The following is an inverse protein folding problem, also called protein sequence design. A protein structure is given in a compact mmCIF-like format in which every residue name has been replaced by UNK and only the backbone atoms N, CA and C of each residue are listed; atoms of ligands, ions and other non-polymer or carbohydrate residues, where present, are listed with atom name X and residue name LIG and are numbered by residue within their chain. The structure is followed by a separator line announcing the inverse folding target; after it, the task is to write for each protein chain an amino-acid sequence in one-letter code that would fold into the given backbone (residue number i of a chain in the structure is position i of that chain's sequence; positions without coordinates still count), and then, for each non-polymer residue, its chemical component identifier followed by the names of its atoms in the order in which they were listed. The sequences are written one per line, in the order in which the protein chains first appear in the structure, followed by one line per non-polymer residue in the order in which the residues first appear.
data_IF_108705878992
#
_entry.id   IF_108705878992
#
_cell.length_a   1.000
_cell.length_b   1.000
_cell.length_c   1.000
_cell.angle_alpha   90.00
_cell.angle_beta   90.00
_cell.angle_gamma   90.00
#
_symmetry.space_group_name_H-M   'P 1'
#
loop_
_entity.id
_entity.type
_entity.pdbx_description
1 polymer ?
#
# COMPACT_ATOMS: atom_id res chain seq x y z
N UNK A 1 6.60 8.62 22.38
CA UNK A 1 6.53 10.07 22.32
C UNK A 1 5.48 10.37 21.53
N UNK A 2 4.76 11.12 20.78
CA UNK A 2 3.99 12.04 19.77
C UNK A 2 4.74 12.82 19.00
N UNK A 3 4.41 13.15 17.99
CA UNK A 3 4.44 14.47 16.65
C UNK A 3 5.40 14.95 18.11
N UNK A 4 6.80 15.49 17.60
CA UNK A 4 7.70 16.70 18.20
C UNK A 4 7.75 17.91 17.81
N UNK A 5 7.44 17.94 16.33
CA UNK A 5 7.76 19.58 15.38
C UNK A 5 6.56 19.13 14.93
N UNK A 6 5.86 20.65 14.77
CA UNK A 6 4.64 21.06 14.41
C UNK A 6 4.88 21.25 12.13
N UNK A 7 6.21 21.85 12.13
CA UNK A 7 6.80 22.02 10.87
C UNK A 7 7.67 21.60 10.16
N UNK A 8 8.34 20.36 11.15
CA UNK A 8 9.30 19.21 10.36
C UNK A 8 8.63 18.07 10.21
N UNK A 9 9.35 17.04 9.52
CA UNK A 9 9.40 15.71 9.92
C UNK A 9 9.24 15.39 11.06
N UNK A 10 8.02 14.20 11.27
CA UNK A 10 8.20 13.62 12.64
C UNK A 10 8.92 12.10 12.33
N UNK A 11 9.74 11.95 11.37
CA UNK A 11 9.80 10.31 10.74
C UNK A 11 11.53 10.15 11.45
N UNK A 12 11.38 8.85 11.96
CA UNK A 12 12.63 8.30 12.00
C UNK A 12 13.65 8.54 11.38
N UNK A 13 14.81 8.51 11.68
CA UNK A 13 15.79 8.18 10.76
C UNK A 13 16.33 6.78 10.36
N UNK A 14 16.34 6.65 9.43
CA UNK A 14 16.23 4.72 8.85
C UNK A 14 18.23 4.80 8.97
N UNK A 15 18.83 3.74 8.96
CA UNK A 15 20.02 3.35 9.12
C UNK A 15 20.34 2.09 8.90
N UNK A 16 20.69 1.72 7.56
CA UNK A 16 21.12 0.04 7.09
C UNK A 16 22.19 0.05 7.11
N UNK A 17 23.04 -0.95 7.56
CA UNK A 17 24.36 -1.51 7.85
C UNK A 17 25.26 -0.62 8.17
N UNK A 18 24.80 0.43 9.26
CA UNK A 18 25.56 1.93 9.59
C UNK A 18 25.71 3.21 8.34
N UNK A 19 24.87 2.78 6.79
CA UNK A 19 24.71 4.02 6.62
C UNK A 19 23.63 4.47 6.72
N UNK A 20 22.99 5.93 6.99
CA UNK A 20 22.23 6.38 6.90
C UNK A 20 21.19 6.71 5.27
N UNK A 21 19.75 6.12 5.34
CA UNK A 21 19.43 6.01 4.25
C UNK A 21 18.54 7.70 4.05
N UNK A 22 17.87 8.01 3.03
CA UNK A 22 16.85 9.49 3.07
C UNK A 22 15.46 8.47 3.13
N UNK A 23 14.67 9.20 4.40
CA UNK A 23 13.11 8.56 4.34
C UNK A 23 12.26 9.87 4.66
N UNK A 24 12.75 10.79 3.05
CA UNK A 24 11.86 11.99 3.30
C UNK A 24 10.17 11.47 2.39
N UNK A 25 9.54 11.89 2.90
CA UNK A 25 8.45 11.69 1.91
C UNK A 25 8.49 12.14 0.63
N UNK A 26 8.25 11.86 -0.58
CA UNK A 26 8.58 12.06 -2.18
C UNK A 26 6.65 12.41 -2.55
N UNK A 27 6.70 13.28 -1.79
CA UNK A 27 5.02 13.45 -2.23
C UNK A 27 4.95 15.09 -2.57
N UNK A 28 4.69 15.50 -3.41
CA UNK A 28 4.45 16.82 -3.89
C UNK A 28 3.50 17.64 -2.64
N UNK A 29 3.66 18.56 -2.10
CA UNK A 29 2.79 19.25 -1.27
C UNK A 29 1.78 19.81 -1.90
N UNK A 30 0.99 19.43 -2.86
CA UNK A 30 -0.12 19.68 -3.73
C UNK A 30 -1.38 19.65 -3.01
N UNK A 31 -2.14 20.26 -2.35
CA UNK A 31 -3.44 20.20 -1.88
C UNK A 31 -4.37 19.55 -2.56
N UNK A 32 -4.13 19.10 -3.89
CA UNK A 32 -5.20 19.02 -4.93
C UNK A 32 -4.93 17.30 -5.31
N UNK A 33 -3.12 17.15 -4.73
CA UNK A 33 -2.86 15.41 -5.43
C UNK A 33 -1.53 15.20 -4.66
N UNK A 34 -1.75 14.89 -3.62
CA UNK A 34 -0.66 14.28 -3.06
C UNK A 34 -0.59 12.53 -2.97
N UNK A 35 0.35 12.11 -4.18
CA UNK A 35 0.17 10.74 -3.85
C UNK A 35 1.49 10.18 -3.31
N UNK A 36 1.03 9.38 -2.54
CA UNK A 36 2.34 8.61 -1.66
C UNK A 36 3.03 7.70 -2.42
N UNK A 37 4.61 8.00 -2.18
CA UNK A 37 4.67 7.14 -3.41
C UNK A 37 5.80 6.19 -2.28
N UNK A 38 5.32 6.28 -1.02
CA UNK A 38 6.49 5.51 -0.21
C UNK A 38 7.82 6.38 0.12
N UNK A 39 8.65 5.47 0.66
CA UNK A 39 10.00 5.81 1.28
C UNK A 39 11.05 5.17 1.16
N UNK A 40 12.47 5.04 1.15
CA UNK A 40 13.42 4.44 0.84
C UNK A 40 13.08 3.01 1.41
N UNK A 41 12.76 3.36 2.73
CA UNK A 41 12.57 2.14 3.89
C UNK A 41 11.95 0.65 2.96
N UNK A 42 10.77 1.66 2.43
CA UNK A 42 10.23 0.36 1.84
C UNK A 42 10.69 -0.44 0.69
N UNK A 43 12.15 -0.27 0.02
CA UNK A 43 12.90 -0.96 -0.81
C UNK A 43 13.74 -1.83 0.17
N UNK A 44 13.73 -2.06 0.88
CA UNK A 44 14.74 -3.32 1.75
C UNK A 44 14.08 -4.48 2.05
N UNK A 45 13.94 -5.38 1.41
CA UNK A 45 13.88 -6.45 1.86
C UNK A 45 13.51 -7.21 3.04
N UNK A 46 12.15 -7.35 3.54
CA UNK A 46 12.52 -7.70 4.95
C UNK A 46 12.82 -9.19 5.05
N UNK A 47 13.39 -10.04 4.14
CA UNK A 47 13.63 -11.37 4.42
C UNK A 47 15.09 -11.27 3.95
N UNK A 48 15.84 -9.86 4.11
CA UNK A 48 17.26 -10.18 3.89
C UNK A 48 17.73 -8.89 5.63
N UNK A 49 16.98 -8.61 5.91
CA UNK A 49 16.79 -8.16 7.34
C UNK A 49 17.31 -9.58 8.36
N UNK A 50 18.71 -9.19 9.23
CA UNK A 50 18.97 -9.92 10.37
C UNK A 50 18.10 -9.28 11.74
N UNK A 51 18.38 -8.26 11.95
CA UNK A 51 17.60 -7.42 13.33
C UNK A 51 17.79 -6.26 12.83
N UNK A 52 16.42 -5.37 13.65
CA UNK A 52 16.11 -4.03 13.59
C UNK A 52 16.14 -3.49 15.20
N UNK A 53 16.91 -2.56 15.11
CA UNK A 53 17.21 -1.79 16.81
C UNK A 53 16.57 -0.60 16.79
N UNK A 54 15.52 -0.28 17.47
CA UNK A 54 15.45 1.15 17.71
C UNK A 54 15.96 2.02 18.80
N UNK A 55 16.73 2.75 18.26
CA UNK A 55 17.27 4.10 19.08
C UNK A 55 16.11 5.20 19.09
N UNK A 56 16.00 5.52 20.38
CA UNK A 56 15.48 6.34 20.95
C UNK A 56 16.25 7.75 21.95
N UNK A 57 15.56 8.63 21.76
CA UNK A 57 16.05 10.18 22.45
C UNK A 57 17.50 10.11 22.39
N UNK A 58 18.23 10.38 23.55
CA UNK A 58 19.95 11.22 23.64
C UNK A 58 20.59 10.22 22.49
N UNK A 59 20.62 8.98 23.10
CA UNK A 59 21.28 8.10 22.35
C UNK A 59 21.29 7.89 20.51
N UNK A 60 20.13 7.82 20.30
CA UNK A 60 19.79 8.15 18.52
C UNK A 60 20.56 9.78 18.56
N UNK A 61 20.75 11.03 19.21
CA UNK A 61 21.29 12.18 18.84
C UNK A 61 22.62 12.25 18.77
N UNK A 62 22.97 10.98 20.37
CA UNK A 62 24.62 11.34 20.26
C UNK A 62 25.57 10.61 18.70
N UNK A 63 24.83 9.66 18.64
CA UNK A 63 25.77 8.94 17.29
C UNK A 63 25.27 9.17 15.97
N UNK A 64 23.73 10.28 16.12
CA UNK A 64 23.63 10.49 14.54
C UNK A 64 23.14 12.02 14.13
N UNK A 65 23.73 13.01 15.41
CA UNK A 65 23.23 14.50 15.62
C UNK A 65 21.81 14.66 15.29
N UNK A 66 21.54 15.81 15.22
CA UNK A 66 20.14 16.33 14.79
C UNK A 66 19.28 15.39 13.57
N UNK A 67 19.81 15.15 12.83
CA UNK A 67 18.78 14.28 12.24
C UNK A 67 17.96 13.06 13.06
N UNK A 68 18.34 12.65 14.19
CA UNK A 68 18.28 11.60 15.03
C UNK A 68 17.13 12.08 16.14
N UNK A 69 16.62 13.19 16.00
CA UNK A 69 16.00 13.89 17.34
C UNK A 69 14.49 13.02 17.00
N UNK A 70 14.19 12.86 15.86
CA UNK A 70 12.74 11.98 16.50
C UNK A 70 13.37 9.92 16.74
N UNK A 71 14.53 9.99 16.85
CA UNK A 71 14.78 8.74 16.84
C UNK A 71 15.52 7.75 15.91
N UNK A 72 16.20 6.79 15.96
CA UNK A 72 16.70 5.71 14.50
C UNK A 72 16.05 4.55 14.49
N UNK A 73 15.88 4.04 13.21
CA UNK A 73 15.74 2.90 13.21
C UNK A 73 16.81 2.06 12.50
N UNK A 74 17.50 1.26 13.02
CA UNK A 74 18.92 0.60 12.98
C UNK A 74 18.35 -0.78 11.84
N UNK A 75 18.80 -0.68 11.07
CA UNK A 75 18.66 -2.13 10.20
C UNK A 75 19.72 -2.86 9.94
N UNK A 76 20.21 -3.99 10.60
CA UNK A 76 21.21 -4.72 10.46
C UNK A 76 20.65 -5.85 9.38
N UNK A 77 21.56 -6.10 7.99
CA UNK A 77 21.31 -6.98 6.93
C UNK A 77 21.86 -8.14 7.54
N UNK A 78 21.23 -9.44 6.76
CA UNK A 78 22.15 -10.82 6.88
C UNK A 78 23.34 -10.90 6.14
N UNK A 79 24.45 -11.02 6.77
CA UNK A 79 25.43 -11.97 6.44
C UNK A 79 25.91 -13.06 6.39
N UNK A 80 26.84 -13.49 5.31
CA UNK A 80 27.41 -14.77 5.28
C UNK A 80 28.55 -15.09 6.42
N UNK A 81 27.88 -16.12 6.83
CA UNK A 81 28.80 -16.72 8.17
C UNK A 81 29.91 -17.61 7.09
N UNK A 82 30.85 -18.19 7.79
CA UNK A 82 31.59 -19.32 7.34
C UNK A 82 31.15 -20.64 7.01
N UNK A 83 29.62 -20.70 6.50
CA UNK A 83 28.59 -21.62 5.79
C UNK A 83 29.82 -21.28 4.40
N UNK A 84 29.76 -23.18 3.54
CA UNK A 84 30.18 -23.74 2.24
C UNK A 84 28.99 -23.47 1.27
N UNK A 85 27.88 -23.00 1.57
CA UNK A 85 26.62 -22.88 0.68
C UNK A 85 25.59 -23.25 1.49
N UNK A 86 24.89 -21.95 1.33
CA UNK A 86 23.49 -22.11 2.01
C UNK A 86 23.04 -21.53 0.61
N UNK A 87 21.40 -21.99 0.37
CA UNK A 87 20.39 -21.69 -0.43
C UNK A 87 19.09 -21.54 0.20
N UNK A 88 18.34 -20.84 0.36
CA UNK A 88 17.35 -20.57 1.08
C UNK A 88 16.36 -20.05 -0.02
N UNK A 89 14.80 -20.40 0.52
CA UNK A 89 13.58 -19.73 -0.43
C UNK A 89 12.66 -19.71 0.57
N UNK A 90 12.39 -18.24 1.14
CA UNK A 90 11.33 -17.89 1.52
C UNK A 90 9.73 -17.29 0.85
N UNK A 91 8.71 -18.31 0.85
CA UNK A 91 7.29 -18.06 -0.16
C UNK A 91 5.95 -17.75 1.31
N UNK A 92 5.26 -17.19 0.77
CA UNK A 92 4.03 -16.56 1.53
C UNK A 92 3.01 -16.13 0.57
N UNK A 93 1.56 -16.72 0.44
CA UNK A 93 0.80 -16.59 0.51
C UNK A 93 -0.23 -16.13 0.68
N UNK A 94 -1.14 -14.64 0.79
CA UNK A 94 -1.86 -14.00 1.32
C UNK A 94 -3.14 -13.69 0.48
N UNK A 95 -4.19 -14.04 0.95
CA UNK A 95 -5.57 -13.42 0.47
C UNK A 95 -6.47 -12.41 1.49
N UNK A 96 -7.09 -11.68 0.91
CA UNK A 96 -7.53 -10.40 1.51
C UNK A 96 -8.72 -10.20 1.11
N UNK A 97 -9.45 -9.88 2.06
CA UNK A 97 -11.15 -9.64 1.51
C UNK A 97 -12.03 -8.57 2.29
N UNK A 98 -12.79 -7.82 1.62
CA UNK A 98 -13.32 -6.72 2.97
C UNK A 98 -14.55 -7.22 3.89
N UNK A 99 -13.91 -6.61 5.03
CA UNK A 99 -14.55 -7.29 6.48
C UNK A 99 -15.60 -6.49 6.61
N UNK A 100 -15.82 -5.67 6.39
CA UNK A 100 -17.07 -4.82 6.52
C UNK A 100 -17.37 -3.36 5.64
N UNK A 101 -18.67 -3.55 5.06
CA UNK A 101 -18.79 -2.01 4.62
C UNK A 101 -20.00 -1.14 5.44
N UNK A 102 -19.99 -0.03 5.00
CA UNK A 102 -20.94 0.69 5.77
C UNK A 102 -22.54 0.13 5.60
N UNK A 103 -22.88 -0.14 6.47
CA UNK A 103 -24.85 -0.52 5.95
C UNK A 103 -25.52 1.27 5.92
N UNK A 104 -26.49 0.66 4.66
CA UNK A 104 -27.08 1.75 4.12
C UNK A 104 -28.54 1.22 4.07
N UNK A 105 -28.98 2.46 3.92
CA UNK A 105 -30.73 2.56 3.74
C UNK A 105 -31.16 2.00 2.84
N UNK A 106 -32.22 1.27 2.84
CA UNK A 106 -32.71 0.15 1.66
C UNK A 106 -33.82 0.37 1.12
N UNK A 107 -34.34 1.97 1.26
CA UNK A 107 -36.31 2.79 1.79
C UNK A 107 -35.97 3.82 0.09
N UNK A 108 -34.61 4.60 0.37
CA UNK A 108 -34.71 5.72 -0.44
C UNK A 108 -33.23 5.37 -1.78
N UNK A 109 -33.72 6.34 -2.30
CA UNK A 109 -32.84 6.20 -3.60
C UNK A 109 -32.02 7.70 -3.97
N UNK A 110 -31.40 7.63 -5.16
CA UNK A 110 -30.45 8.41 -5.46
C UNK A 110 -31.17 9.93 -5.36
N UNK A 111 -30.75 10.80 -5.38
CA UNK A 111 -31.40 12.62 -4.86
C UNK A 111 -31.37 13.17 -3.51
N UNK A 112 -32.12 14.40 -3.65
CA UNK A 112 -32.44 14.91 -2.68
C UNK A 112 -33.76 15.34 -2.51
N UNK A 113 -35.13 14.31 -1.87
CA UNK A 113 -36.38 14.69 -2.07
C UNK A 113 -36.96 14.59 -3.40
N UNK A 114 -36.31 14.42 -4.90
CA UNK A 114 -36.72 14.00 -6.20
C UNK A 114 -35.48 13.29 -6.20
N UNK A 115 -35.79 12.56 -7.48
CA UNK A 115 -34.96 11.96 -8.70
C UNK A 115 -34.02 12.75 -8.88
N UNK A 116 -32.65 12.24 -8.68
CA UNK A 116 -31.63 12.69 -9.69
C UNK A 116 -30.47 12.12 -10.19
N UNK A 117 -30.43 11.62 -11.47
CA UNK A 117 -29.46 10.52 -11.62
C UNK A 117 -27.88 11.33 -11.37
N UNK A 118 -27.81 12.78 -11.70
CA UNK A 118 -26.35 13.45 -11.73
C UNK A 118 -25.92 13.70 -10.35
N UNK A 119 -26.97 13.49 -8.70
CA UNK A 119 -26.76 13.57 -7.47
C UNK A 119 -26.34 12.53 -6.80
N UNK A 120 -25.34 13.21 -5.74
CA UNK A 120 -24.36 12.17 -4.61
C UNK A 120 -25.55 11.98 -3.56
N UNK A 121 -26.59 12.26 -3.38
CA UNK A 121 -27.92 12.16 -2.06
C UNK A 121 -28.51 10.66 -2.28
N UNK A 122 -28.69 10.36 -0.89
CA UNK A 122 -29.10 8.95 -0.90
C UNK A 122 -30.54 9.01 -0.26
N UNK A 123 -31.36 10.74 -0.25
CA UNK A 123 -33.03 10.62 -0.17
C UNK A 123 -33.55 11.29 -1.25
N UNK A 124 -33.46 10.93 -2.03
CA UNK A 124 -34.68 11.01 -3.22
C UNK A 124 -35.86 9.96 -2.89
N UNK A 125 -36.42 9.85 -3.81
CA UNK A 125 -37.74 8.76 -3.56
C UNK A 125 -37.44 7.88 -3.32
N UNK A 126 -38.84 7.19 -2.69
CA UNK A 126 -39.13 5.75 -2.45
C UNK A 126 -39.01 4.74 -3.27
N UNK A 127 -37.74 3.60 -3.65
CA UNK A 127 -37.27 2.73 -3.92
C UNK A 127 -38.43 2.04 -4.66
N UNK A 128 -39.36 2.54 -5.77
CA UNK A 128 -40.98 1.80 -6.02
C UNK A 128 -40.73 0.53 -6.91
N UNK A 129 -39.32 0.28 -7.26
CA UNK A 129 -38.99 -1.19 -8.61
C UNK A 129 -39.76 -0.89 -10.12
N UNK A 130 -39.68 0.57 -10.25
CA UNK A 130 -40.11 1.03 -11.66
C UNK A 130 -39.15 1.42 -12.57
N UNK A 131 -39.06 1.44 -13.76
CA UNK A 131 -38.15 1.65 -14.58
C UNK A 131 -38.29 3.37 -14.73
N UNK A 132 -36.48 4.10 -14.39
CA UNK A 132 -36.40 5.18 -14.11
C UNK A 132 -35.42 5.55 -15.23
N UNK A 133 -35.40 6.68 -15.83
CA UNK A 133 -34.21 6.75 -16.85
C UNK A 133 -32.85 7.14 -16.22
N UNK A 134 -31.79 6.62 -16.43
CA UNK A 134 -30.49 6.62 -15.61
C UNK A 134 -29.79 6.92 -16.40
N UNK A 135 -29.22 8.74 -15.91
CA UNK A 135 -28.40 9.04 -16.50
C UNK A 135 -28.35 9.33 -18.23
N UNK A 136 -27.70 10.14 -18.75
CA UNK A 136 -27.28 10.57 -20.63
C UNK A 136 -26.11 9.24 -20.25
N UNK A 137 -26.32 8.66 -21.33
CA UNK A 137 -25.15 7.45 -22.02
C UNK A 137 -24.58 7.95 -23.08
N UNK A 138 -23.45 8.25 -23.15
CA UNK A 138 -22.49 8.38 -24.31
C UNK A 138 -22.52 7.16 -24.95
N UNK A 139 -23.29 6.80 -25.85
CA UNK A 139 -22.40 5.58 -26.94
C UNK A 139 -21.11 5.97 -27.79
N UNK A 140 -20.28 6.99 -27.23
CA UNK A 140 -19.09 7.20 -28.36
C UNK A 140 -19.17 7.97 -29.56
N UNK A 141 -20.67 8.37 -30.11
CA UNK A 141 -20.70 9.01 -30.94
C UNK A 141 -21.07 10.70 -30.79
N UNK A 142 -20.40 11.52 -31.27
CA UNK A 142 -20.78 13.01 -31.01
C UNK A 142 -21.80 13.21 -30.99
N UNK A 143 -22.64 14.06 -29.37
CA UNK A 143 -24.02 14.43 -29.27
C UNK A 143 -24.58 13.52 -29.02
N UNK A 144 -25.04 12.35 -29.79
CA UNK A 144 -25.53 11.27 -29.14
C UNK A 144 -26.19 10.83 -27.51
N UNK A 145 -26.80 11.13 -26.67
CA UNK A 145 -27.17 10.12 -25.53
C UNK A 145 -27.99 9.86 -25.52
N UNK A 146 -28.15 8.47 -25.49
CA UNK A 146 -29.20 7.62 -25.18
C UNK A 146 -29.21 7.42 -23.59
N UNK A 147 -30.77 7.62 -23.48
CA UNK A 147 -30.88 7.73 -22.19
C UNK A 147 -31.27 5.87 -21.58
N UNK A 148 -30.39 5.68 -20.24
CA UNK A 148 -30.25 4.08 -20.34
C UNK A 148 -31.56 4.01 -19.16
N UNK A 149 -32.55 3.03 -19.10
CA UNK A 149 -33.44 2.63 -18.43
C UNK A 149 -32.91 1.59 -17.26
N UNK A 150 -33.40 1.64 -15.76
CA UNK A 150 -33.35 0.55 -14.76
C UNK A 150 -33.80 0.54 -13.65
N UNK A 151 -34.48 -0.53 -13.22
CA UNK A 151 -35.48 -0.60 -12.16
C UNK A 151 -34.99 0.34 -10.94
N UNK A 152 -36.05 0.94 -10.42
CA UNK A 152 -35.18 1.64 -9.21
C UNK A 152 -35.91 1.01 -7.75
N UNK A 153 -34.58 0.14 -7.75
CA UNK A 153 -35.16 -0.96 -6.89
C UNK A 153 -33.98 -0.80 -5.80
N UNK A 154 -33.64 -1.20 -4.83
CA UNK A 154 -32.46 -2.06 -3.59
C UNK A 154 -31.79 -3.08 -4.60
N UNK A 155 -30.62 -2.90 -4.58
CA UNK A 155 -29.45 -3.86 -5.27
C UNK A 155 -28.68 -4.62 -3.64
N UNK A 156 -28.90 -5.66 -2.90
CA UNK A 156 -28.45 -6.19 -2.13
C UNK A 156 -27.21 -6.35 -2.24
N UNK A 157 -26.48 -6.09 -1.14
CA UNK A 157 -24.93 -5.88 -1.02
C UNK A 157 -24.15 -5.38 -2.24
N UNK A 158 -24.78 -4.43 -2.57
CA UNK A 158 -23.92 -3.47 -4.40
C UNK A 158 -22.83 -3.19 -3.26
N UNK A 159 -22.73 -2.14 -2.18
CA UNK A 159 -21.07 -2.01 -1.89
C UNK A 159 -20.11 -2.87 -1.71
N UNK A 160 -20.51 -4.39 -0.94
CA UNK A 160 -20.13 -5.48 -0.90
C UNK A 160 -19.39 -6.20 -2.12
N UNK A 161 -20.31 -6.52 -3.41
CA UNK A 161 -20.24 -6.92 -4.51
C UNK A 161 -19.82 -5.75 -5.20
N UNK A 162 -19.02 -4.91 -4.97
CA UNK A 162 -17.91 -3.80 -5.64
C UNK A 162 -16.30 -4.52 -5.66
N UNK A 163 -16.54 -4.95 -4.92
CA UNK A 163 -15.13 -5.61 -3.84
C UNK A 163 -14.59 -7.32 -4.51
N UNK A 164 -13.51 -7.15 -4.94
CA UNK A 164 -12.68 -8.46 -5.12
C UNK A 164 -11.97 -9.18 -4.06
N UNK A 165 -11.92 -10.53 -4.21
CA UNK A 165 -11.42 -10.91 -2.85
C UNK A 165 -9.32 -10.51 -4.19
N UNK A 166 -8.75 -9.99 -3.17
CA UNK A 166 -7.59 -9.77 -3.29
C UNK A 166 -6.26 -10.69 -3.17
N UNK A 167 -5.17 -11.04 -3.94
CA UNK A 167 -4.05 -11.72 -3.41
C UNK A 167 -2.92 -11.45 -3.71
N UNK A 168 -1.88 -11.57 -2.52
CA UNK A 168 -0.34 -11.26 -2.60
C UNK A 168 0.42 -12.28 -2.64
N UNK A 169 1.40 -12.24 -3.23
CA UNK A 169 2.78 -13.12 -3.13
C UNK A 169 3.41 -12.99 -2.45
N UNK A 170 4.48 -13.26 -1.81
CA UNK A 170 5.69 -12.85 -1.28
C UNK A 170 6.71 -14.27 -2.31
N UNK A 171 8.02 -14.30 -3.21
CA UNK A 171 8.95 -15.04 -2.66
C UNK A 171 9.95 -14.82 -2.98
N UNK A 172 10.91 -14.97 -2.39
CA UNK A 172 12.44 -14.74 -2.11
C UNK A 172 13.81 -15.77 -1.75
N UNK A 173 14.39 -15.44 -2.60
CA UNK A 173 15.50 -16.41 -2.51
C UNK A 173 16.90 -15.95 -2.69
N UNK A 174 17.79 -16.69 -1.59
CA UNK A 174 18.81 -16.26 -0.89
C UNK A 174 19.88 -16.88 -1.13
N UNK A 175 20.94 -16.93 -1.48
CA UNK A 175 22.05 -17.49 -1.69
C UNK A 175 23.23 -17.30 -0.53
N UNK A 176 23.75 -17.80 -0.14
CA UNK A 176 25.10 -17.13 1.04
C UNK A 176 25.88 -18.21 1.12
N UNK A 177 27.46 -18.26 0.79
CA UNK A 177 28.59 -18.74 1.30
C UNK A 177 29.68 -17.47 1.31
N UNK A 178 30.34 -18.20 2.38
CA UNK A 178 31.86 -17.88 2.99
C UNK A 178 32.46 -18.71 3.38
N UNK A 179 34.10 -17.96 3.89
CA UNK A 179 34.63 -18.95 4.97
C UNK A 179 35.15 -17.73 5.76
N UNK A 180 36.68 -18.01 6.56
CA UNK A 180 36.80 -17.12 7.54
C UNK A 180 36.99 -15.93 7.17
N UNK A 181 37.61 -15.28 5.86
CA UNK A 181 37.67 -13.86 5.31
C UNK A 181 37.29 -13.76 4.18
N UNK A 182 36.28 -14.31 3.70
CA UNK A 182 35.52 -13.83 2.55
C UNK A 182 34.11 -14.41 2.66
N UNK A 183 33.06 -13.23 2.61
CA UNK A 183 31.41 -13.75 2.62
C UNK A 183 30.96 -13.22 1.21
N UNK A 184 29.94 -13.90 0.25
CA UNK A 184 28.92 -13.26 -0.28
C UNK A 184 27.82 -13.75 0.18
N UNK A 185 26.73 -13.00 -0.20
CA UNK A 185 25.11 -13.23 -0.31
C UNK A 185 24.72 -12.75 -1.53
N UNK A 186 23.76 -13.51 -1.74
CA UNK A 186 22.77 -12.63 -2.55
C UNK A 186 21.40 -13.14 -2.54
N UNK A 187 20.59 -12.27 -2.99
CA UNK A 187 19.02 -12.69 -2.81
C UNK A 187 18.29 -11.92 -4.03
N UNK A 188 17.63 -12.56 -4.27
CA UNK A 188 16.21 -12.14 -5.32
C UNK A 188 14.89 -12.09 -4.62
N UNK A 189 14.32 -11.23 -4.22
CA UNK A 189 12.56 -11.31 -3.68
C UNK A 189 11.71 -10.79 -5.18
N UNK A 190 10.60 -11.23 -5.09
CA UNK A 190 9.48 -11.11 -5.70
C UNK A 190 8.07 -10.97 -5.02
N UNK A 191 7.73 -9.45 -5.10
CA UNK A 191 6.04 -9.43 -4.96
C UNK A 191 5.33 -8.78 -5.67
N UNK A 192 4.26 -9.69 -5.72
CA UNK A 192 3.02 -9.19 -6.49
C UNK A 192 1.82 -9.29 -5.26
N UNK A 193 1.15 -8.36 -5.82
CA UNK A 193 -0.08 -8.01 -5.07
C UNK A 193 -0.69 -7.62 -5.91
N UNK A 194 -2.16 -8.27 -5.85
CA UNK A 194 -3.34 -7.65 -6.27
C UNK A 194 -4.81 -7.41 -5.24
N UNK A 195 -5.08 -6.37 -4.79
CA UNK A 195 -5.94 -5.28 -4.02
C UNK A 195 -7.23 -6.15 -3.86
N UNK A 196 -8.02 -5.46 -3.46
CA UNK A 196 -9.47 -5.98 -3.40
C UNK A 196 -10.31 -5.08 -3.91
N UNK A 197 -10.06 -3.84 -4.98
CA UNK A 197 -10.37 -3.15 -5.89
C UNK A 197 -10.94 -4.11 -7.25
N UNK A 198 -11.52 -3.20 -8.23
CA UNK A 198 -12.07 -4.82 -8.83
C UNK A 198 -10.88 -4.25 -10.41
N UNK A 199 -10.23 -5.33 -10.80
CA UNK A 199 -9.39 -5.32 -11.84
C UNK A 199 -8.06 -4.93 -11.42
N UNK A 200 -7.30 -4.67 -12.13
CA UNK A 200 -5.98 -4.40 -11.43
C UNK A 200 -5.50 -2.69 -11.15
N UNK A 201 -7.01 -2.04 -10.43
CA UNK A 201 -6.40 -0.52 -9.97
C UNK A 201 -6.02 -0.76 -8.53
N UNK A 202 -5.43 -1.70 -8.03
CA UNK A 202 -4.54 -1.52 -6.75
C UNK A 202 -3.35 -2.32 -6.96
N UNK A 203 -3.33 -2.51 -8.07
CA UNK A 203 -2.14 -3.69 -8.30
C UNK A 203 -0.48 -3.29 -7.87
N UNK A 204 0.17 -4.14 -7.72
CA UNK A 204 1.95 -3.59 -6.85
C UNK A 204 2.95 -4.69 -7.63
N UNK A 205 3.68 -4.88 -8.02
CA UNK A 205 4.65 -6.09 -8.03
C UNK A 205 6.05 -4.84 -7.74
N UNK A 206 6.78 -5.50 -7.12
CA UNK A 206 8.48 -5.41 -6.92
C UNK A 206 9.32 -6.56 -7.23
N UNK A 207 10.69 -6.52 -7.62
CA UNK A 207 11.71 -7.17 -7.57
C UNK A 207 12.93 -6.86 -7.10
N UNK A 208 13.12 -7.23 -6.18
CA UNK A 208 14.42 -6.58 -5.46
C UNK A 208 15.55 -7.21 -5.74
N UNK A 209 16.72 -7.11 -6.18
CA UNK A 209 17.65 -7.67 -6.08
C UNK A 209 18.73 -7.68 -5.47
N UNK A 210 19.78 -7.81 -4.44
CA UNK A 210 20.65 -7.78 -3.34
C UNK A 210 21.92 -8.34 -3.60
N UNK A 211 22.97 -7.68 -3.62
CA UNK A 211 24.43 -8.43 -3.05
C UNK A 211 25.12 -8.07 -2.52
N UNK A 212 25.80 -8.53 -1.64
CA UNK A 212 26.83 -8.19 -0.34
C UNK A 212 28.21 -9.10 -0.60
N UNK A 213 29.01 -8.37 0.00
CA UNK A 213 30.03 -8.90 0.02
C UNK A 213 30.81 -8.90 1.51
N UNK A 214 31.51 -9.37 2.14
CA UNK A 214 32.27 -8.91 4.05
C UNK A 214 33.17 -9.93 3.76
#
# INVERSE_FOLDING_TARGET
RGATSINAGNEPLYVVDGVPIMNDFQGEDSFSNSVDFGNQANDINPEDVESVTVLKGASATALYGSRAANGVIMVTTKRAGAERLSVTYDGSFMGSSVLRVPQTQDRFGQGWGSFGPMENGSWGPVLDGRDHIWGPYSDGSEGLLTPLSKPFSYVKNNLRDFYETGFETNNNVSIRMGNDKLGFVASYGNVKSDGVLPGDADSYARNTISLRGN
#
